data_IF_838583596138
#
_entry.id   IF_838583596138
#
_cell.length_a   1.000
_cell.length_b   1.000
_cell.length_c   1.000
_cell.angle_alpha   90.00
_cell.angle_beta   90.00
_cell.angle_gamma   90.00
#
_symmetry.space_group_name_H-M   'P 1'
#
loop_
_entity.id
_entity.type
_entity.pdbx_description
1 polymer ?
#
# COMPACT_ATOMS: atom_id res chain seq x y z
N UNK A 1 1.65 -13.76 -20.16
CA UNK A 1 0.62 -12.21 -19.31
C UNK A 1 1.71 -11.30 -19.80
N UNK A 2 0.72 -10.08 -19.66
CA UNK A 2 1.09 -8.78 -20.52
C UNK A 2 2.02 -8.05 -19.16
N UNK A 3 2.39 -7.06 -19.41
CA UNK A 3 2.88 -5.78 -18.41
C UNK A 3 1.77 -5.16 -17.76
N UNK A 4 0.39 -4.96 -18.65
CA UNK A 4 -0.62 -4.19 -17.93
C UNK A 4 -1.28 -5.32 -16.93
N UNK A 5 -1.19 -6.61 -17.37
CA UNK A 5 -2.01 -7.35 -16.59
C UNK A 5 -1.29 -7.86 -14.76
N UNK A 6 0.10 -7.82 -14.82
CA UNK A 6 0.83 -7.71 -13.77
C UNK A 6 0.80 -6.54 -13.41
N UNK A 7 1.06 -5.23 -13.61
CA UNK A 7 0.14 -4.33 -12.41
C UNK A 7 -0.94 -4.07 -12.14
N UNK A 8 -1.84 -4.29 -12.86
CA UNK A 8 -2.98 -4.89 -12.34
C UNK A 8 -3.19 -5.47 -11.02
N UNK A 9 -2.97 -7.08 -11.01
CA UNK A 9 -2.72 -7.94 -10.22
C UNK A 9 -1.85 -7.65 -8.90
N UNK A 10 -0.60 -6.56 -9.36
CA UNK A 10 0.51 -6.05 -8.43
C UNK A 10 -0.62 -4.76 -7.73
N UNK A 11 -0.69 -3.87 -8.32
CA UNK A 11 -1.76 -2.95 -7.35
C UNK A 11 -2.94 -2.98 -6.75
N UNK A 12 -3.50 -4.55 -7.10
CA UNK A 12 -4.78 -4.95 -6.06
C UNK A 12 -4.05 -5.35 -4.43
N UNK A 13 -3.09 -6.60 -5.23
CA UNK A 13 -2.09 -7.19 -4.11
C UNK A 13 -1.11 -6.02 -2.81
N UNK A 14 -0.95 -5.21 -3.34
CA UNK A 14 0.47 -3.76 -2.77
C UNK A 14 -1.07 -3.20 -2.08
N UNK A 15 -1.94 -3.07 -2.54
CA UNK A 15 -3.11 -1.90 -1.50
C UNK A 15 -3.94 -2.80 -0.83
N UNK A 16 -3.92 -4.05 -0.95
CA UNK A 16 -4.58 -4.89 0.72
C UNK A 16 -3.70 -5.63 1.13
N UNK A 17 -2.45 -5.52 0.89
CA UNK A 17 -1.34 -5.46 2.06
C UNK A 17 -1.52 -5.18 3.21
N UNK A 18 -2.61 -6.02 4.06
CA UNK A 18 -2.59 -5.17 5.43
C UNK A 18 -1.49 -5.18 6.63
N UNK A 19 -0.40 -6.09 6.55
CA UNK A 19 0.51 -6.21 7.41
C UNK A 19 1.10 -5.15 7.28
N UNK A 20 1.95 -4.43 5.95
CA UNK A 20 2.74 -3.43 5.33
C UNK A 20 1.75 -2.00 5.99
N UNK A 21 0.47 -1.97 5.05
CA UNK A 21 0.11 -0.47 6.04
C UNK A 21 -0.19 -0.31 7.40
N UNK A 22 -0.79 -1.72 8.01
CA UNK A 22 -1.10 -1.62 9.61
C UNK A 22 0.63 -1.25 10.19
N UNK A 23 1.37 -1.83 9.49
CA UNK A 23 2.78 -1.10 10.43
C UNK A 23 2.68 0.16 9.85
N UNK A 24 2.74 0.06 8.70
CA UNK A 24 3.03 1.99 8.53
C UNK A 24 2.09 2.91 9.18
N UNK A 25 0.82 2.47 9.52
CA UNK A 25 0.22 3.10 10.48
C UNK A 25 0.54 3.17 12.16
N UNK A 26 0.98 2.08 12.72
CA UNK A 26 1.28 2.02 13.90
C UNK A 26 3.08 2.67 14.06
N UNK A 27 3.80 2.41 13.22
CA UNK A 27 5.05 3.60 13.20
C UNK A 27 5.06 4.93 12.94
N UNK A 28 3.89 5.07 12.75
CA UNK A 28 3.22 6.78 12.49
C UNK A 28 3.15 7.39 14.50
N UNK A 29 3.89 8.28 14.53
CA UNK A 29 3.33 8.74 16.18
C UNK A 29 2.31 9.67 15.67
N UNK A 30 1.24 9.15 16.05
CA UNK A 30 -0.10 9.68 16.28
C UNK A 30 -0.53 10.89 17.53
N UNK A 31 0.74 10.83 18.42
CA UNK A 31 0.26 11.01 19.64
C UNK A 31 -0.40 10.18 20.68
N UNK A 32 -1.73 10.76 20.42
CA UNK A 32 -2.55 10.23 21.25
C UNK A 32 -4.36 9.67 20.91
N UNK A 33 -3.42 10.35 19.11
CA UNK A 33 -4.46 9.95 18.20
C UNK A 33 -4.75 8.70 17.52
N UNK A 34 -6.14 7.97 17.50
CA UNK A 34 -5.81 6.52 16.59
C UNK A 34 -6.91 6.63 15.58
N UNK A 35 -6.00 6.41 14.62
CA UNK A 35 -7.28 6.14 13.55
C UNK A 35 -7.80 5.06 13.45
N UNK A 36 -8.81 4.52 13.26
CA UNK A 36 -10.16 3.99 13.30
C UNK A 36 -10.12 3.43 11.67
N UNK A 37 -10.08 3.93 10.93
CA UNK A 37 -9.88 3.39 9.44
C UNK A 37 -8.89 3.82 7.87
N UNK A 38 -8.27 3.27 7.17
CA UNK A 38 -6.74 3.65 6.47
C UNK A 38 -7.61 2.83 5.22
N UNK A 39 -6.66 3.13 4.27
CA UNK A 39 -7.02 2.82 2.61
C UNK A 39 -5.93 3.09 1.95
N UNK A 40 -5.97 2.17 1.02
CA UNK A 40 -4.92 2.36 0.23
C UNK A 40 -4.84 2.47 -1.49
N UNK A 41 -5.01 3.16 -2.09
CA UNK A 41 -5.10 3.42 -3.44
C UNK A 41 -3.84 3.08 -4.99
N UNK A 42 -3.73 2.36 -5.43
CA UNK A 42 -2.31 2.54 -6.28
C UNK A 42 -2.56 1.89 -7.88
N UNK A 43 -2.39 3.09 -8.58
CA UNK A 43 -2.95 3.10 -9.74
C UNK A 43 -1.94 1.89 -10.37
N UNK A 44 -1.88 1.19 -11.02
CA UNK A 44 -1.27 0.34 -12.16
C UNK A 44 -0.10 0.92 -12.71
N UNK A 45 -0.17 1.92 -13.46
CA UNK A 45 0.30 2.41 -13.92
C UNK A 45 2.00 2.99 -13.66
N UNK A 46 1.37 3.22 -12.13
CA UNK A 46 2.52 3.64 -11.03
C UNK A 46 3.65 2.19 -10.86
N UNK A 47 3.21 1.29 -11.41
CA UNK A 47 4.16 -0.03 -11.23
C UNK A 47 4.80 -0.13 -11.77
N UNK A 48 6.82 -0.09 -11.86
CA UNK A 48 7.82 -0.77 -12.99
C UNK A 48 7.67 -2.21 -12.74
N UNK A 49 7.83 -2.85 -13.24
CA UNK A 49 7.94 -4.54 -13.36
C UNK A 49 9.10 -4.69 -13.94
N UNK A 50 10.28 -5.68 -13.22
CA UNK A 50 11.54 -6.06 -13.49
C UNK A 50 11.26 -7.69 -13.86
N UNK A 51 10.46 -8.06 -15.30
CA UNK A 51 10.00 -9.41 -15.14
C UNK A 51 11.41 -10.69 -14.81
N UNK A 52 12.39 -10.26 -15.35
CA UNK A 52 13.63 -11.57 -15.10
C UNK A 52 14.07 -11.14 -13.78
N UNK A 53 13.97 -10.03 -13.01
CA UNK A 53 14.23 -10.51 -11.15
C UNK A 53 13.31 -10.30 -10.47
N UNK A 54 12.13 -10.70 -11.31
CA UNK A 54 10.58 -11.06 -10.54
C UNK A 54 10.80 -9.67 -9.43
N UNK A 55 11.01 -8.68 -9.46
CA UNK A 55 11.14 -7.52 -8.72
C UNK A 55 9.90 -6.43 -9.34
N UNK A 56 9.68 -5.80 -8.25
CA UNK A 56 8.85 -4.34 -8.57
C UNK A 56 8.83 -3.32 -8.15
N UNK A 57 8.87 -1.71 -8.71
CA UNK A 57 8.65 -0.66 -7.52
C UNK A 57 6.98 -0.28 -7.70
N UNK A 58 7.15 0.92 -7.26
CA UNK A 58 5.66 1.07 -7.29
C UNK A 58 6.25 2.83 -6.24
N UNK A 59 5.06 3.70 -6.92
CA UNK A 59 5.51 5.32 -6.31
C UNK A 59 3.71 5.64 -6.60
N UNK A 60 3.71 6.48 -5.55
CA UNK A 60 2.50 7.49 -5.34
C UNK A 60 1.07 6.99 -5.00
N UNK A 61 1.99 5.75 -4.38
CA UNK A 61 0.27 4.78 -3.42
C UNK A 61 -0.06 5.82 -2.72
N UNK A 62 -1.29 6.33 -2.72
CA UNK A 62 -2.47 6.89 -1.84
C UNK A 62 -2.50 6.38 -0.42
N UNK A 63 -1.88 6.70 0.48
CA UNK A 63 -2.47 5.61 1.70
C UNK A 63 -3.20 7.28 2.79
N UNK A 64 -4.38 6.36 2.94
CA UNK A 64 -5.24 7.44 3.90
C UNK A 64 -5.70 7.10 4.57
N UNK A 65 -5.61 7.89 5.87
CA UNK A 65 -5.80 7.41 7.12
C UNK A 65 -7.05 8.08 7.41
N UNK A 66 -8.13 7.83 8.96
CA UNK A 66 -8.16 8.50 10.01
C UNK A 66 -7.79 9.06 10.77
N UNK A 67 -7.84 10.54 11.55
CA UNK A 67 -7.00 10.54 12.54
C UNK A 67 -8.50 11.47 13.78
N UNK A 68 -8.30 10.60 14.78
CA UNK A 68 -9.62 10.84 15.81
C UNK A 68 -8.84 11.98 16.69
N UNK A 69 -9.00 12.93 16.60
CA UNK A 69 -8.19 14.56 17.54
C UNK A 69 -8.99 14.29 18.55
N UNK A 70 -9.30 13.66 19.41
CA UNK A 70 -10.21 13.95 21.03
C UNK A 70 -10.51 12.82 21.96
N UNK A 71 -11.16 12.51 22.50
CA UNK A 71 -11.67 11.66 24.38
C UNK A 71 -13.13 11.19 24.15
N UNK A 72 -14.16 12.61 22.82
CA UNK A 72 -14.94 12.05 23.52
C UNK A 72 -15.57 11.54 22.02
N UNK A 73 -16.85 10.86 22.32
CA UNK A 73 -17.36 10.17 20.88
C UNK A 73 -18.15 11.69 20.29
N UNK A 74 -17.63 11.72 18.79
CA UNK A 74 -18.25 13.10 18.15
C UNK A 74 -17.01 14.00 18.01
N UNK A 75 -15.75 13.92 18.59
CA UNK A 75 -14.75 15.09 18.40
C UNK A 75 -14.79 14.56 16.56
N UNK A 76 -13.61 15.88 16.27
CA UNK A 76 -13.54 16.21 15.08
C UNK A 76 -12.42 15.03 14.55
N UNK A 77 -12.93 14.11 13.61
CA UNK A 77 -12.12 13.88 12.67
C UNK A 77 -11.39 14.15 11.32
N UNK A 78 -10.17 13.87 11.59
CA UNK A 78 -9.26 14.32 10.36
C UNK A 78 -9.08 13.63 9.39
N UNK A 79 -8.53 13.74 7.94
CA UNK A 79 -8.04 12.76 7.11
C UNK A 79 -6.79 13.03 6.87
N UNK A 80 -5.75 11.86 6.65
CA UNK A 80 -4.45 12.18 6.75
C UNK A 80 -4.52 11.48 5.19
N UNK A 81 -3.39 12.34 4.67
CA UNK A 81 -3.42 11.70 2.87
C UNK A 81 -1.55 11.71 2.93
N UNK A 82 -1.52 10.53 2.44
CA UNK A 82 -0.03 10.35 2.25
C UNK A 82 0.51 9.61 1.08
N UNK A 83 1.49 10.15 0.31
CA UNK A 83 2.08 9.70 -0.85
C UNK A 83 3.16 8.32 -0.33
N UNK A 84 3.03 7.25 -1.02
CA UNK A 84 3.96 6.34 -0.50
C UNK A 84 4.76 5.26 -1.48
N UNK A 85 6.01 5.43 -1.38
CA UNK A 85 6.93 4.40 -2.79
C UNK A 85 7.10 3.33 -2.12
N UNK A 86 7.38 2.72 -3.10
CA UNK A 86 8.42 1.28 -2.29
C UNK A 86 8.80 -0.09 -3.08
N UNK A 87 8.70 -1.18 -2.76
CA UNK A 87 9.51 -2.11 -3.60
C UNK A 87 8.86 -3.28 -3.20
N UNK A 88 9.37 -4.62 -3.98
CA UNK A 88 9.27 -5.64 -3.62
C UNK A 88 9.67 -6.87 -4.66
N UNK A 89 9.03 -7.67 -4.42
CA UNK A 89 9.28 -9.02 -5.00
C UNK A 89 7.95 -9.62 -5.44
N UNK A 90 7.98 -10.37 -6.22
CA UNK A 90 6.83 -11.43 -6.82
C UNK A 90 7.47 -12.70 -7.38
N UNK A 91 6.04 -13.54 -7.76
CA UNK A 91 6.24 -14.70 -8.31
C UNK A 91 4.80 -15.33 -9.32
N UNK A 92 5.53 -15.87 -10.12
CA UNK A 92 4.57 -16.40 -11.07
C UNK A 92 4.39 -17.80 -10.50
N UNK A 93 2.83 -18.18 -9.80
CA UNK A 93 2.35 -19.34 -10.13
C UNK A 93 1.64 -20.03 -11.49
N UNK A 94 1.55 -19.28 -12.46
CA UNK A 94 1.09 -19.91 -13.42
C UNK A 94 1.21 -18.77 -14.60
N UNK A 95 1.09 -18.79 -15.64
CA UNK A 95 1.01 -18.17 -16.96
C UNK A 95 0.06 -16.84 -16.56
N UNK A 96 -0.65 -16.99 -15.50
CA UNK A 96 -1.99 -16.12 -15.65
C UNK A 96 -1.91 -15.09 -14.03
N UNK A 97 -1.47 -15.51 -13.56
CA UNK A 97 -1.40 -15.48 -11.40
C UNK A 97 -0.13 -14.71 -11.51
N UNK A 98 -0.45 -13.70 -10.54
CA UNK A 98 1.35 -13.23 -9.94
C UNK A 98 0.77 -13.26 -8.01
N UNK A 99 1.72 -13.66 -7.59
CA UNK A 99 1.83 -13.37 -6.23
C UNK A 99 3.14 -12.44 -5.74
N UNK A 100 2.63 -11.42 -4.78
CA UNK A 100 3.17 -10.88 -3.62
C UNK A 100 4.01 -11.65 -2.98
N UNK A 101 5.63 -11.55 -3.21
CA UNK A 101 6.37 -12.30 -2.04
C UNK A 101 6.71 -11.23 -1.07
N UNK A 102 6.92 -10.33 -1.46
CA UNK A 102 7.85 -9.39 -0.59
C UNK A 102 7.12 -7.82 -0.52
N UNK A 103 7.39 -6.97 0.23
CA UNK A 103 6.64 -5.39 0.06
C UNK A 103 7.48 -4.59 1.06
N UNK A 104 8.15 -3.55 0.53
CA UNK A 104 8.90 -2.95 1.48
C UNK A 104 8.54 -1.10 0.87
N UNK A 105 8.11 -0.68 2.26
CA UNK A 105 8.14 0.61 1.75
C UNK A 105 9.20 1.59 1.67
N UNK A 106 9.33 2.42 0.89
CA UNK A 106 10.49 3.63 1.10
C UNK A 106 9.90 4.86 1.33
N UNK A 107 9.91 5.30 2.69
CA UNK A 107 9.78 6.76 3.20
C UNK A 107 10.26 7.45 2.39
#
# INVERSE_FOLDING_TARGET
MTTEIIQQQLAQQISNHNKTWGNLLANRDFGNEASSYWDVTLEPINISVEVNNKSFTFKNAKFICDVNSGIFYGDDVSILTKQVSGKGSCQFTDDKTIHLTELKIEA
#
